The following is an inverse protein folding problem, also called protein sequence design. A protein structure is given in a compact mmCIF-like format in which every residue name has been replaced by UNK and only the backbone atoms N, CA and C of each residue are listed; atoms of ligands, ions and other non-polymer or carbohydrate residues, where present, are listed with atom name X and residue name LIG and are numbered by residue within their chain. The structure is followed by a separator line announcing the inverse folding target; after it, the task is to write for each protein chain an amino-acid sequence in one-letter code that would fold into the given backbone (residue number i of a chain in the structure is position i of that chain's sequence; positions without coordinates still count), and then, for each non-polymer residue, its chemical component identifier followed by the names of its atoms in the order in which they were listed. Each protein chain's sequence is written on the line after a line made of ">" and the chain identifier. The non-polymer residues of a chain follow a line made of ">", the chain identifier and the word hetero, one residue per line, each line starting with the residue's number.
data_IF_967681792984
#
_entry.id   IF_967681792984
#
_cell.length_a   1.000
_cell.length_b   1.000
_cell.length_c   1.000
_cell.angle_alpha   90.00
_cell.angle_beta   90.00
_cell.angle_gamma   90.00
#
_symmetry.space_group_name_H-M   'P 1'
#
loop_
_entity.id
_entity.type
_entity.pdbx_description
1 polymer ?
#
# COMPACT_ATOMS: atom_id res chain seq x y z
N UNK A 1 17.28 42.24 -6.88
CA UNK A 1 17.29 40.91 -7.55
C UNK A 1 16.08 40.19 -6.22
N UNK A 2 14.84 40.19 -6.97
CA UNK A 2 13.69 39.69 -6.35
C UNK A 2 13.47 38.29 -6.12
N UNK A 3 13.10 37.76 -4.54
CA UNK A 3 12.84 36.14 -4.74
C UNK A 3 12.53 35.46 -5.62
N UNK A 4 12.18 35.83 -6.89
CA UNK A 4 11.90 35.23 -7.81
C UNK A 4 12.77 34.33 -8.49
N UNK A 5 14.33 35.72 -8.94
CA UNK A 5 15.03 35.46 -9.52
C UNK A 5 16.13 34.56 -8.72
N UNK A 6 16.48 35.13 -7.71
CA UNK A 6 16.97 33.59 -6.80
C UNK A 6 16.34 32.40 -6.37
N UNK A 7 15.23 32.05 -6.67
CA UNK A 7 14.13 30.76 -7.10
C UNK A 7 14.82 30.32 -8.46
N UNK A 8 14.83 30.92 -9.39
CA UNK A 8 15.09 30.66 -10.68
C UNK A 8 16.55 30.04 -10.74
N UNK A 9 17.23 30.84 -10.26
CA UNK A 9 18.69 30.53 -10.22
C UNK A 9 19.51 29.64 -8.88
N UNK A 10 18.26 29.49 -8.37
CA UNK A 10 18.27 28.05 -7.48
C UNK A 10 18.52 26.57 -7.87
N UNK A 11 16.83 26.67 -9.05
CA UNK A 11 16.27 25.81 -9.61
C UNK A 11 17.46 25.34 -10.86
N UNK A 12 18.16 26.53 -11.61
CA UNK A 12 19.01 26.28 -12.51
C UNK A 12 20.54 25.51 -11.62
N UNK A 13 21.00 26.26 -10.87
CA UNK A 13 21.98 25.56 -9.97
C UNK A 13 21.84 24.19 -9.41
N UNK A 14 20.80 23.87 -8.81
CA UNK A 14 20.38 22.56 -8.72
C UNK A 14 20.36 21.46 -10.36
N UNK A 15 20.14 21.99 -10.68
CA UNK A 15 19.76 21.61 -12.24
C UNK A 15 21.42 20.81 -12.60
N UNK A 16 22.41 21.84 -12.62
CA UNK A 16 23.83 21.46 -13.23
C UNK A 16 24.11 20.92 -12.30
N UNK A 17 24.28 20.63 -10.82
CA UNK A 17 24.51 19.12 -9.46
C UNK A 17 24.01 17.93 -9.86
N UNK A 18 22.39 17.89 -10.09
CA UNK A 18 22.15 16.62 -10.31
C UNK A 18 22.47 15.94 -11.83
N UNK A 19 22.78 17.14 -12.90
CA UNK A 19 23.20 16.43 -14.08
C UNK A 19 24.82 15.74 -14.26
N UNK A 20 25.57 16.54 -13.20
CA UNK A 20 26.74 16.26 -13.40
C UNK A 20 26.85 14.94 -12.21
N UNK A 21 25.94 14.59 -10.91
CA UNK A 21 25.60 13.29 -10.32
C UNK A 21 25.33 12.28 -10.79
N UNK A 22 23.76 12.71 -11.95
CA UNK A 22 23.60 11.62 -12.83
C UNK A 22 24.76 11.36 -14.03
N UNK A 23 25.77 11.88 -14.05
CA UNK A 23 26.77 11.99 -14.96
C UNK A 23 27.82 11.32 -14.64
N UNK A 24 27.87 10.59 -13.52
CA UNK A 24 29.01 10.29 -13.13
C UNK A 24 29.00 8.83 -13.20
N UNK A 25 30.38 8.72 -13.66
CA UNK A 25 30.60 7.03 -14.43
C UNK A 25 29.83 5.63 -13.08
N UNK A 26 30.71 6.09 -11.91
CA UNK A 26 30.29 5.34 -10.57
C UNK A 26 29.18 5.12 -10.45
N UNK A 27 28.35 6.09 -10.47
CA UNK A 27 27.03 6.19 -10.16
C UNK A 27 26.42 5.26 -11.52
N UNK A 28 26.60 5.62 -12.22
CA UNK A 28 26.05 4.53 -13.75
C UNK A 28 26.39 3.73 -13.18
N UNK A 29 27.50 2.79 -13.30
CA UNK A 29 28.00 1.59 -12.76
C UNK A 29 27.22 1.08 -11.45
N UNK A 30 27.28 1.41 -9.97
CA UNK A 30 26.20 1.03 -8.99
C UNK A 30 24.70 0.96 -9.61
N UNK A 31 24.04 1.71 -10.32
CA UNK A 31 22.48 1.70 -11.14
C UNK A 31 22.63 0.14 -11.74
N UNK A 32 23.69 0.26 -12.97
CA UNK A 32 23.14 -1.06 -13.87
C UNK A 32 23.86 -2.11 -12.81
N UNK A 33 25.31 -2.14 -11.62
CA UNK A 33 24.51 -3.65 -10.85
C UNK A 33 23.02 -3.76 -10.45
N UNK A 34 22.30 -2.60 -10.05
CA UNK A 34 21.24 -2.95 -9.11
C UNK A 34 20.53 -3.48 -10.38
N UNK A 35 20.51 -2.75 -11.52
CA UNK A 35 19.75 -3.38 -12.68
C UNK A 35 19.80 -5.06 -12.98
N UNK A 36 21.08 -5.16 -13.04
CA UNK A 36 21.28 -6.32 -13.19
C UNK A 36 20.89 -7.64 -11.93
N UNK A 37 20.81 -7.16 -10.65
CA UNK A 37 20.66 -7.37 -9.77
C UNK A 37 19.05 -8.02 -9.77
N UNK A 38 18.00 -6.78 -10.41
CA UNK A 38 16.55 -6.90 -10.10
C UNK A 38 16.61 -8.06 -11.23
N UNK A 39 17.10 -7.92 -12.49
CA UNK A 39 16.80 -9.09 -13.77
C UNK A 39 17.20 -10.37 -13.72
N UNK A 40 17.86 -10.32 -12.40
CA UNK A 40 18.57 -12.13 -12.37
C UNK A 40 17.35 -12.84 -11.05
N UNK A 41 17.14 -11.51 -10.05
CA UNK A 41 16.55 -12.56 -9.12
C UNK A 41 14.73 -12.40 -9.13
N UNK A 42 14.03 -12.87 -8.87
CA UNK A 42 12.55 -13.36 -8.04
C UNK A 42 12.76 -12.32 -7.57
N UNK A 43 12.41 -10.92 -7.96
CA UNK A 43 11.85 -9.06 -6.68
C UNK A 43 10.82 -8.57 -7.72
N UNK A 44 9.79 -8.04 -7.25
CA UNK A 44 9.03 -6.89 -7.96
C UNK A 44 9.26 -5.71 -8.02
N UNK A 45 9.28 -4.80 -8.65
CA UNK A 45 9.36 -3.02 -8.52
C UNK A 45 8.28 -2.68 -8.13
N UNK A 46 8.32 -1.50 -7.62
CA UNK A 46 7.00 -0.96 -7.34
C UNK A 46 7.16 0.67 -7.25
N UNK A 47 6.40 1.33 -6.65
CA UNK A 47 6.36 2.99 -6.62
C UNK A 47 6.78 3.87 -7.65
N UNK A 48 7.50 4.98 -7.80
CA UNK A 48 7.97 6.31 -8.84
C UNK A 48 8.28 5.43 -9.83
N UNK A 49 9.44 5.19 -9.60
CA UNK A 49 10.52 4.25 -11.17
C UNK A 49 9.80 2.96 -11.76
N UNK A 50 8.61 2.36 -10.64
CA UNK A 50 8.25 1.33 -11.41
C UNK A 50 7.03 2.32 -12.56
N UNK A 51 6.47 3.00 -12.04
CA UNK A 51 5.35 4.02 -12.67
C UNK A 51 6.20 4.20 -13.80
N UNK A 52 7.17 5.29 -14.15
CA UNK A 52 7.98 5.69 -14.89
C UNK A 52 8.28 4.73 -16.09
N UNK A 53 8.49 3.37 -15.49
CA UNK A 53 9.25 2.38 -16.60
C UNK A 53 7.81 1.86 -17.41
N UNK A 54 6.75 1.74 -16.62
CA UNK A 54 5.38 1.04 -17.81
C UNK A 54 4.90 1.89 -18.27
N UNK A 55 5.35 3.54 -18.18
CA UNK A 55 4.98 4.42 -19.18
C UNK A 55 5.78 4.40 -20.60
N UNK A 56 4.64 5.08 -21.23
CA UNK A 56 5.58 5.68 -22.84
C UNK A 56 6.21 6.60 -22.65
N UNK A 57 7.32 6.90 -23.48
CA UNK A 57 8.70 7.78 -23.46
C UNK A 57 8.05 9.27 -23.20
N UNK A 58 6.64 9.53 -23.82
CA UNK A 58 5.94 10.91 -23.81
C UNK A 58 5.30 11.70 -22.28
N UNK A 59 5.10 10.14 -21.71
CA UNK A 59 4.32 10.36 -20.07
C UNK A 59 5.59 10.57 -19.21
N UNK A 60 6.38 9.47 -19.50
CA UNK A 60 7.56 9.42 -18.57
C UNK A 60 7.72 10.54 -17.47
N UNK A 61 7.62 10.97 -16.69
CA UNK A 61 8.24 12.36 -15.51
C UNK A 61 9.33 12.13 -14.80
N UNK A 62 10.19 10.90 -14.79
CA UNK A 62 11.85 11.14 -14.48
C UNK A 62 12.76 11.39 -15.48
N UNK A 63 13.91 12.14 -15.69
CA UNK A 63 15.12 12.69 -16.18
C UNK A 63 15.88 11.61 -15.90
N UNK A 64 16.20 10.76 -16.60
CA UNK A 64 17.64 10.00 -15.92
C UNK A 64 18.91 10.48 -16.61
N UNK A 65 18.76 11.51 -17.29
CA UNK A 65 20.04 12.43 -17.66
C UNK A 65 20.26 13.42 -16.22
N UNK A 66 19.39 13.98 -15.35
CA UNK A 66 19.61 14.22 -13.84
C UNK A 66 19.14 13.64 -12.89
N UNK A 67 18.64 13.02 -12.88
CA UNK A 67 17.70 11.93 -11.70
C UNK A 67 18.53 10.47 -12.05
N UNK A 68 18.82 10.02 -10.54
CA UNK A 68 19.86 8.59 -10.46
C UNK A 68 17.87 8.29 -10.11
N UNK A 69 17.90 7.15 -10.89
CA UNK A 69 16.26 5.64 -10.51
C UNK A 69 16.74 5.45 -8.69
N UNK A 70 15.90 6.06 -8.01
CA UNK A 70 15.49 4.74 -6.82
C UNK A 70 14.65 3.92 -6.81
N UNK A 71 15.76 2.64 -6.80
CA UNK A 71 14.68 1.78 -7.31
C UNK A 71 13.71 0.20 -5.81
N UNK A 72 13.13 0.97 -6.21
CA UNK A 72 11.93 0.36 -5.05
C UNK A 72 11.47 -1.14 -5.48
N UNK A 73 11.80 -2.15 -4.47
CA UNK A 73 11.04 -3.63 -5.03
C UNK A 73 11.14 -4.77 -3.86
N UNK A 74 9.88 -5.28 -4.41
CA UNK A 74 9.16 -6.10 -2.91
C UNK A 74 10.16 -7.27 -3.04
N UNK A 75 10.25 -7.92 -1.97
CA UNK A 75 11.36 -9.57 -1.97
C UNK A 75 10.42 -10.30 -1.10
N UNK A 76 10.17 -11.53 -1.27
CA UNK A 76 9.72 -12.46 0.10
C UNK A 76 10.60 -12.88 1.19
N UNK A 77 12.03 -12.32 0.82
CA UNK A 77 13.12 -12.05 1.96
C UNK A 77 14.02 -10.79 1.57
N UNK A 78 13.28 -9.98 2.58
CA UNK A 78 14.36 -8.45 1.49
C UNK A 78 15.84 -8.66 2.28
N UNK A 79 15.73 -8.29 3.41
CA UNK A 79 17.18 -8.97 3.92
C UNK A 79 18.55 -9.76 3.38
N UNK A 80 17.80 -10.76 3.10
CA UNK A 80 18.58 -11.44 2.06
C UNK A 80 18.93 -10.93 0.71
N UNK A 81 17.89 -10.74 -0.16
CA UNK A 81 17.95 -9.54 -1.05
C UNK A 81 19.25 -8.61 -0.96
N UNK A 82 19.11 -7.75 0.14
CA UNK A 82 19.97 -6.76 0.59
C UNK A 82 21.33 -7.22 0.84
N UNK A 83 21.38 -7.98 1.50
CA UNK A 83 23.12 -8.59 1.72
C UNK A 83 23.40 -9.38 0.73
N UNK A 84 22.60 -9.82 -0.61
CA UNK A 84 23.24 -10.03 -1.83
C UNK A 84 23.65 -8.86 -2.77
N UNK A 85 22.61 -8.09 -2.88
CA UNK A 85 22.77 -6.68 -3.57
C UNK A 85 24.60 -6.30 -2.59
N UNK A 86 24.71 -5.69 -1.39
CA UNK A 86 25.21 -5.04 -0.79
C UNK A 86 26.92 -6.20 -1.40
N UNK A 87 26.59 -7.40 -1.19
CA UNK A 87 28.25 -8.25 -1.71
C UNK A 87 28.28 -7.87 -2.95
N UNK A 88 27.74 -7.92 -3.82
CA UNK A 88 27.93 -7.39 -5.46
C UNK A 88 28.48 -6.05 -5.51
N UNK A 89 28.11 -5.33 -4.71
CA UNK A 89 28.44 -3.92 -4.72
C UNK A 89 29.83 -3.87 -4.09
N UNK A 90 30.32 -3.87 -2.89
CA UNK A 90 31.59 -4.40 -2.83
C UNK A 90 32.48 -5.10 -3.52
N UNK A 91 32.21 -6.05 -4.13
CA UNK A 91 32.63 -6.94 -4.94
C UNK A 91 33.09 -6.21 -6.74
N UNK A 92 32.45 -5.45 -6.58
CA UNK A 92 32.71 -4.21 -7.60
C UNK A 92 33.58 -2.97 -7.49
N UNK A 93 34.07 -3.25 -5.88
CA UNK A 93 34.82 -1.92 -6.03
C UNK A 93 34.04 -0.79 -5.07
N UNK A 94 33.15 -0.87 -4.56
CA UNK A 94 32.87 0.46 -4.00
C UNK A 94 33.35 0.48 -2.31
N UNK A 95 33.66 1.46 -1.59
CA UNK A 95 34.83 1.64 -0.69
C UNK A 95 33.49 1.26 0.81
N UNK A 96 32.45 2.38 0.76
CA UNK A 96 31.43 1.78 1.72
C UNK A 96 30.21 1.12 1.11
N UNK A 97 29.71 0.20 1.43
CA UNK A 97 28.64 -0.17 1.50
C UNK A 97 28.17 -0.63 2.42
N UNK A 98 26.45 -0.27 2.27
CA UNK A 98 26.01 -0.38 3.97
C UNK A 98 24.33 -0.83 3.64
N UNK A 99 23.93 -2.09 4.52
CA UNK A 99 22.68 -2.56 4.27
C UNK A 99 21.78 -1.86 6.00
N UNK A 100 20.69 -1.02 5.90
CA UNK A 100 20.31 -0.42 7.00
C UNK A 100 18.54 -0.90 6.75
N UNK A 101 17.68 -1.09 8.19
CA UNK A 101 16.70 -1.27 8.16
C UNK A 101 16.34 0.11 7.59
N UNK A 102 14.80 0.28 6.59
CA UNK A 102 14.53 1.57 6.25
C UNK A 102 13.49 2.39 7.51
N UNK A 103 12.58 3.18 7.06
CA UNK A 103 11.94 3.93 8.16
C UNK A 103 10.29 2.82 8.91
N UNK A 104 10.04 2.05 7.46
CA UNK A 104 9.36 0.97 7.52
C UNK A 104 9.51 0.00 7.97
N UNK A 105 9.50 -0.90 9.05
CA UNK A 105 9.98 -2.20 9.26
C UNK A 105 9.83 -2.89 8.11
N UNK A 106 10.63 -3.97 8.26
CA UNK A 106 10.69 -5.13 6.88
C UNK A 106 11.02 -4.17 5.38
N UNK A 107 11.54 -2.80 5.43
CA UNK A 107 12.11 -2.62 4.44
C UNK A 107 13.43 -2.44 5.03
N UNK A 108 14.76 -3.00 3.73
CA UNK A 108 15.81 -2.31 3.72
C UNK A 108 16.42 -1.51 2.40
N UNK A 109 17.22 -0.77 3.35
CA UNK A 109 18.11 0.76 2.20
C UNK A 109 19.57 -0.46 2.01
N UNK A 110 19.75 -0.18 0.88
CA UNK A 110 21.27 -0.45 0.70
C UNK A 110 21.60 0.96 -0.32
N UNK A 111 23.12 1.22 0.35
CA UNK A 111 23.66 2.19 -0.03
C UNK A 111 25.31 1.97 -0.02
N UNK A 112 26.03 2.59 -1.18
CA UNK A 112 27.24 2.44 -1.95
C UNK A 112 27.81 3.75 -1.82
N UNK A 113 29.13 3.77 -1.66
CA UNK A 113 29.63 5.26 -1.19
C UNK A 113 28.65 6.41 -0.72
N UNK A 114 27.81 5.83 0.06
CA UNK A 114 26.84 7.42 0.54
C UNK A 114 25.57 7.06 0.08
N UNK A 115 25.47 6.91 -0.93
CA UNK A 115 24.30 6.68 -2.21
C UNK A 115 23.03 6.10 -1.94
N UNK A 116 22.24 6.11 -1.88
CA UNK A 116 21.12 5.32 -1.40
C UNK A 116 20.79 5.08 -2.96
N UNK A 117 20.86 3.50 -3.36
CA UNK A 117 20.44 2.61 -3.94
C UNK A 117 19.78 1.78 -4.50
N UNK A 118 18.86 0.97 -3.44
CA UNK A 118 18.18 0.42 -3.47
C UNK A 118 17.34 0.13 -1.97
N UNK A 119 15.71 0.09 -2.03
CA UNK A 119 15.03 -0.06 -1.16
C UNK A 119 14.30 -1.18 -1.00
N UNK A 120 14.35 -2.15 -0.28
CA UNK A 120 14.02 -3.90 -0.56
C UNK A 120 13.25 -4.27 0.38
N UNK A 121 11.80 -3.92 0.16
CA UNK A 121 10.43 -4.09 1.04
C UNK A 121 9.92 -5.63 0.86
N UNK A 122 9.50 -6.06 2.39
CA UNK A 122 9.04 -7.29 2.78
C UNK A 122 7.41 -7.39 1.73
N UNK A 123 7.51 -8.52 1.32
CA UNK A 123 5.58 -8.61 0.91
C UNK A 123 5.85 -10.39 1.07
N UNK A 124 4.33 -10.38 1.96
CA UNK A 124 4.29 -11.74 1.93
C UNK A 124 4.38 -12.90 0.88
N UNK A 125 4.50 -14.01 1.52
CA UNK A 125 4.72 -15.09 -0.20
C UNK A 125 3.08 -15.49 -1.02
N UNK A 126 1.83 -15.45 -0.23
CA UNK A 126 0.88 -15.22 -1.32
C UNK A 126 0.64 -14.84 -1.76
N UNK A 127 0.48 -13.07 -1.62
CA UNK A 127 0.71 -12.02 -2.38
C UNK A 127 1.71 -11.93 -3.09
N UNK A 128 2.77 -12.30 -3.08
CA UNK A 128 3.73 -12.35 -3.72
C UNK A 128 3.11 -12.83 -5.18
N UNK A 129 2.94 -14.05 -4.85
CA UNK A 129 2.88 -14.91 -5.96
C UNK A 129 1.31 -14.71 -6.84
N UNK A 130 0.48 -14.20 -6.08
CA UNK A 130 -0.43 -13.74 -6.69
C UNK A 130 -0.09 -12.30 -7.48
N UNK A 131 0.74 -11.74 -7.16
CA UNK A 131 1.04 -10.17 -7.78
C UNK A 131 2.19 -10.74 -9.01
N UNK A 132 2.74 -11.77 -8.59
CA UNK A 132 3.59 -12.59 -9.75
C UNK A 132 3.14 -13.12 -10.94
N UNK A 133 2.31 -13.68 -10.48
CA UNK A 133 1.45 -14.42 -11.53
C UNK A 133 0.65 -13.32 -12.35
N UNK A 134 0.49 -12.36 -12.69
CA UNK A 134 0.10 -11.15 -13.52
C UNK A 134 1.33 -10.71 -14.71
N UNK A 135 2.72 -11.44 -14.23
CA UNK A 135 3.43 -11.47 -15.08
C UNK A 135 3.76 -10.38 -16.02
N UNK A 136 3.82 -8.91 -15.24
CA UNK A 136 3.89 -7.77 -15.61
C UNK A 136 5.68 -7.35 -15.95
N UNK A 137 5.78 -7.38 -17.34
CA UNK A 137 8.07 -7.27 -17.56
C UNK A 137 7.89 -6.52 -18.60
N UNK A 138 8.86 -6.24 -18.09
CA UNK A 138 9.29 -4.84 -19.46
C UNK A 138 11.00 -5.11 -19.43
N UNK A 139 11.78 -5.40 -20.18
CA UNK A 139 13.12 -5.25 -20.42
C UNK A 139 14.00 -6.53 -19.29
N UNK A 140 12.86 -7.75 -18.83
CA UNK A 140 13.61 -8.59 -17.63
C UNK A 140 13.55 -8.06 -16.14
N UNK A 141 12.64 -6.32 -16.24
CA UNK A 141 11.96 -6.19 -15.00
C UNK A 141 11.16 -6.46 -14.83
N UNK A 142 10.44 -7.23 -13.66
CA UNK A 142 9.61 -7.67 -13.20
C UNK A 142 8.48 -6.31 -12.29
N UNK A 143 7.18 -6.16 -12.50
CA UNK A 143 6.73 -4.87 -11.86
C UNK A 143 5.47 -5.40 -11.38
N UNK A 144 4.82 -4.65 -10.27
CA UNK A 144 4.07 -4.52 -9.43
C UNK A 144 2.45 -4.89 -10.66
N UNK A 145 1.72 -5.18 -10.56
CA UNK A 145 0.73 -4.86 -11.58
C UNK A 145 0.14 -3.43 -11.28
N UNK A 146 -0.29 -2.70 -12.64
CA UNK A 146 -0.88 -0.84 -12.52
C UNK A 146 -2.33 -0.72 -11.27
N UNK A 147 -3.16 -1.80 -11.35
CA UNK A 147 -4.00 -2.06 -10.32
C UNK A 147 -3.54 -1.95 -8.51
N UNK A 148 -2.15 -2.24 -8.55
CA UNK A 148 -1.61 -2.56 -7.30
C UNK A 148 -0.77 -1.34 -7.04
N UNK A 149 0.02 -0.69 -8.26
CA UNK A 149 0.19 0.62 -8.19
C UNK A 149 -1.03 2.05 -7.98
N UNK A 150 -1.99 1.48 -8.65
CA UNK A 150 -3.43 2.60 -7.97
C UNK A 150 -3.34 1.99 -6.72
N UNK A 151 -3.83 1.20 -5.98
CA UNK A 151 -4.42 0.87 -4.65
C UNK A 151 -3.45 1.84 -3.53
N UNK A 152 -2.01 1.18 -3.90
CA UNK A 152 -1.07 2.24 -2.92
C UNK A 152 -0.77 3.83 -3.42
N UNK A 153 -1.33 4.04 -4.72
CA UNK A 153 -1.35 5.80 -4.54
C UNK A 153 -2.73 6.21 -3.61
N UNK A 154 -4.03 5.29 -4.00
CA UNK A 154 -5.37 5.82 -3.83
C UNK A 154 -5.07 5.73 -1.66
N UNK A 155 -4.40 5.04 -1.53
CA UNK A 155 -4.34 4.65 0.17
C UNK A 155 -3.50 6.17 0.62
N UNK A 156 -2.07 6.60 -0.36
CA UNK A 156 -1.93 7.98 0.54
C UNK A 156 -2.52 8.98 -0.09
N UNK A 157 -3.81 8.99 -1.14
CA UNK A 157 -5.09 10.32 -1.29
C UNK A 157 -5.58 9.69 -0.73
N UNK A 158 -6.49 8.40 -0.04
CA UNK A 158 -7.07 8.68 1.30
C UNK A 158 -6.84 8.99 2.86
N UNK A 159 -5.55 9.26 3.02
CA UNK A 159 -5.48 9.93 3.96
C UNK A 159 -4.77 11.21 4.39
N UNK A 160 -5.93 12.17 4.67
CA UNK A 160 -5.50 13.82 4.94
C UNK A 160 -4.74 14.27 5.92
N UNK A 161 -4.70 13.10 7.10
CA UNK A 161 -3.39 13.28 8.10
C UNK A 161 -1.98 13.37 7.46
N UNK A 162 -1.94 12.43 6.54
CA UNK A 162 -0.90 11.82 6.08
C UNK A 162 0.14 12.35 5.79
N UNK A 163 1.47 12.02 4.76
CA UNK A 163 2.34 12.54 4.07
C UNK A 163 1.52 13.35 2.73
N UNK A 164 0.62 14.48 3.02
CA UNK A 164 -0.47 15.75 1.94
C UNK A 164 0.92 16.11 0.95
N UNK A 165 2.23 16.64 1.38
CA UNK A 165 3.10 17.53 0.25
C UNK A 165 3.38 16.39 -0.64
N UNK A 166 2.93 14.96 -0.55
CA UNK A 166 3.01 13.99 -1.76
C UNK A 166 2.21 14.50 -2.77
N UNK A 167 0.91 14.49 -2.38
CA UNK A 167 -0.02 14.86 -3.16
C UNK A 167 -0.38 14.93 -4.24
N UNK A 168 0.08 15.88 -4.93
CA UNK A 168 0.39 16.69 -5.85
C UNK A 168 1.10 15.49 -7.07
N UNK A 169 2.04 15.65 -6.57
CA UNK A 169 3.05 14.29 -7.16
C UNK A 169 2.28 12.89 -7.64
N UNK A 170 1.73 12.39 -6.40
CA UNK A 170 1.35 11.19 -6.63
C UNK A 170 0.16 10.66 -7.73
N UNK A 171 -0.96 12.69 -7.37
CA UNK A 171 -1.93 12.55 -8.44
C UNK A 171 -1.95 12.64 -9.70
N UNK A 172 -0.48 13.46 -9.86
CA UNK A 172 -0.21 13.59 -11.18
C UNK A 172 0.48 11.98 -12.25
N UNK A 173 0.72 11.34 -11.39
CA UNK A 173 1.52 9.78 -11.69
C UNK A 173 0.27 8.90 -11.85
N UNK A 174 -0.85 9.15 -11.18
CA UNK A 174 -2.11 8.19 -10.69
C UNK A 174 -3.27 8.68 -12.17
N UNK A 175 -2.79 9.85 -12.64
CA UNK A 175 -3.75 10.43 -13.96
C UNK A 175 -2.73 9.86 -15.12
N UNK A 176 -1.62 9.80 -15.06
CA UNK A 176 -0.62 9.43 -16.41
C UNK A 176 -0.48 7.63 -16.48
N UNK A 177 -0.73 7.12 -15.11
CA UNK A 177 -1.13 5.68 -14.99
C UNK A 177 -2.14 5.07 -15.28
N UNK A 178 -3.50 6.07 -14.60
CA UNK A 178 -5.09 5.68 -15.42
C UNK A 178 -5.10 6.19 -17.27
N UNK A 179 -4.39 7.08 -17.65
CA UNK A 179 -4.29 7.23 -19.37
C UNK A 179 -3.44 5.79 -19.68
N UNK A 180 -2.65 5.62 -19.36
CA UNK A 180 -2.26 4.58 -19.91
C UNK A 180 -2.26 2.78 -20.09
N UNK A 181 -2.81 2.78 -18.79
CA UNK A 181 -3.15 1.37 -18.27
C UNK A 181 -4.74 1.61 -17.77
N UNK A 182 -5.50 1.61 -18.41
CA UNK A 182 -7.07 2.29 -17.90
C UNK A 182 -7.21 0.92 -17.06
N UNK A 183 -8.21 1.16 -15.93
CA UNK A 183 -8.80 0.21 -15.30
C UNK A 183 -10.02 -0.42 -16.50
N UNK A 184 -10.17 -1.96 -16.57
CA UNK A 184 -11.37 -2.11 -17.60
C UNK A 184 -12.35 -3.02 -16.50
N UNK A 185 -13.27 -3.10 -16.54
CA UNK A 185 -14.37 -3.74 -15.86
C UNK A 185 -14.36 -5.08 -16.86
N UNK A 186 -14.34 -6.13 -16.77
CA UNK A 186 -14.29 -7.25 -17.42
C UNK A 186 -15.47 -7.80 -17.34
N UNK A 187 -15.80 -8.27 -18.34
CA UNK A 187 -16.98 -8.98 -19.40
C UNK A 187 -17.71 -9.96 -17.93
N UNK A 188 -19.54 -9.67 -18.15
CA UNK A 188 -20.14 -10.31 -16.99
C UNK A 188 -20.02 -12.03 -17.06
N UNK A 189 -19.11 -12.35 -16.18
CA UNK A 189 -18.84 -14.19 -16.29
C UNK A 189 -19.91 -14.91 -15.68
N UNK A 190 -20.40 -14.49 -14.32
CA UNK A 190 -21.57 -14.85 -13.48
C UNK A 190 -22.29 -13.52 -12.86
N UNK A 191 -23.64 -14.08 -13.15
CA UNK A 191 -24.63 -13.29 -12.14
C UNK A 191 -24.56 -13.44 -10.46
N UNK A 192 -23.83 -12.63 -10.28
CA UNK A 192 -23.81 -12.86 -8.15
C UNK A 192 -25.15 -12.33 -8.32
N UNK A 193 -26.25 -12.82 -7.25
CA UNK A 193 -27.60 -12.48 -6.77
C UNK A 193 -27.12 -11.37 -5.78
N UNK A 194 -27.79 -10.18 -5.59
CA UNK A 194 -28.15 -9.58 -4.53
C UNK A 194 -28.38 -9.57 -3.54
N UNK A 195 -28.12 -9.75 -2.38
CA UNK A 195 -29.05 -9.80 -1.37
C UNK A 195 -28.94 -8.38 -0.57
N UNK A 196 -30.46 -8.31 0.20
CA UNK A 196 -30.41 -6.80 0.56
C UNK A 196 -30.92 -7.17 1.88
N UNK A 197 -30.85 -6.27 3.30
CA UNK A 197 -31.24 -5.79 3.82
C UNK A 197 -32.01 -5.34 4.04
N UNK A 198 -33.25 -6.02 5.05
CA UNK A 198 -34.48 -5.48 5.71
C UNK A 198 -34.58 -4.65 6.06
N UNK A 199 -35.85 -3.55 5.87
CA UNK A 199 -35.72 -1.91 5.80
C UNK A 199 -35.75 -1.47 7.43
N UNK A 200 -36.22 -2.15 8.57
CA UNK A 200 -36.21 -2.21 9.87
C UNK A 200 -34.76 -2.23 10.09
N UNK A 201 -33.96 -3.88 10.15
CA UNK A 201 -32.78 -3.80 9.96
C UNK A 201 -32.04 -2.64 9.79
N UNK A 202 -32.24 -2.10 8.92
CA UNK A 202 -30.98 -1.00 7.83
C UNK A 202 -31.82 -0.13 8.55
N UNK A 203 -32.81 0.33 9.35
CA UNK A 203 -32.92 1.79 10.27
C UNK A 203 -32.19 1.49 11.34
N UNK A 204 -32.20 0.06 11.50
CA UNK A 204 -31.69 0.20 13.04
C UNK A 204 -29.97 0.40 12.88
N UNK A 205 -29.82 -0.32 12.25
CA UNK A 205 -28.17 -0.15 11.86
C UNK A 205 -27.73 1.10 11.66
N UNK A 206 -28.17 1.90 10.53
CA UNK A 206 -28.05 3.28 10.34
C UNK A 206 -28.28 4.28 11.41
N UNK A 207 -29.10 3.88 12.40
CA UNK A 207 -29.02 4.80 14.22
C UNK A 207 -27.74 4.31 14.51
N UNK A 208 -27.36 3.42 14.38
CA UNK A 208 -26.41 2.79 15.31
C UNK A 208 -24.86 3.41 14.87
N UNK A 209 -24.97 3.81 13.45
CA UNK A 209 -24.04 4.21 13.09
C UNK A 209 -23.84 5.67 13.06
N UNK A 210 -24.85 6.43 13.36
CA UNK A 210 -24.74 7.76 13.28
C UNK A 210 -24.35 8.26 14.42
N UNK A 211 -25.04 7.32 15.76
CA UNK A 211 -24.67 7.24 17.34
C UNK A 211 -23.05 6.80 17.42
N UNK A 212 -22.51 6.01 17.16
CA UNK A 212 -21.02 5.65 16.88
C UNK A 212 -20.28 5.82 15.91
N UNK A 213 -20.94 7.10 15.06
CA UNK A 213 -19.72 7.61 14.16
C UNK A 213 -19.06 6.81 13.13
N UNK A 214 -19.91 5.59 13.03
CA UNK A 214 -19.10 4.76 11.82
C UNK A 214 -19.58 5.39 10.39
N UNK A 215 -18.58 5.02 9.54
CA UNK A 215 -18.27 5.21 8.12
C UNK A 215 -18.57 4.01 7.21
N UNK A 216 -19.76 4.23 6.52
CA UNK A 216 -20.20 3.70 5.87
C UNK A 216 -19.11 3.12 4.13
N UNK A 217 -18.85 2.27 3.68
CA UNK A 217 -17.90 1.36 2.93
C UNK A 217 -18.32 0.92 1.36
N UNK A 218 -17.70 0.16 1.21
CA UNK A 218 -17.99 -0.89 0.44
C UNK A 218 -19.04 -0.62 -0.91
N UNK A 219 -19.54 -1.57 -1.36
CA UNK A 219 -20.27 -1.55 -2.54
C UNK A 219 -21.67 -0.40 -1.87
N UNK A 220 -22.14 -0.75 -0.77
CA UNK A 220 -23.41 0.24 -0.51
C UNK A 220 -23.08 1.88 -0.28
N UNK A 221 -21.26 2.41 0.07
CA UNK A 221 -20.68 3.65 -0.19
C UNK A 221 -20.56 3.88 -1.53
N UNK A 222 -20.14 3.29 -2.52
CA UNK A 222 -20.09 3.43 -3.64
C UNK A 222 -21.29 4.17 -4.30
N UNK A 223 -22.35 3.23 -4.37
CA UNK A 223 -23.85 3.26 -4.85
C UNK A 223 -24.44 4.84 -4.26
N UNK A 224 -24.19 5.28 -3.17
CA UNK A 224 -24.68 6.60 -2.54
C UNK A 224 -24.13 7.62 -3.34
N UNK A 225 -22.99 7.42 -3.50
CA UNK A 225 -22.45 8.84 -4.16
C UNK A 225 -22.89 9.16 -5.71
N UNK A 226 -24.34 8.25 -6.37
CA UNK A 226 -24.95 8.24 -7.25
C UNK A 226 -25.92 8.70 -7.32
N UNK A 227 -26.81 9.37 -6.30
CA UNK A 227 -27.60 9.42 -5.55
C UNK A 227 -29.21 8.59 -5.56
N UNK A 228 -28.88 7.32 -5.79
CA UNK A 228 -29.52 6.22 -4.88
C UNK A 228 -29.11 4.99 -5.31
N UNK A 229 -29.32 4.15 -3.91
CA UNK A 229 -30.57 3.43 -3.81
C UNK A 229 -31.20 3.65 -2.17
N UNK A 230 -32.49 3.29 -2.29
CA UNK A 230 -33.35 3.03 -0.98
C UNK A 230 -32.71 1.86 -0.27
N UNK A 231 -31.93 0.77 -0.58
CA UNK A 231 -31.98 -0.63 0.09
C UNK A 231 -30.59 -0.97 0.11
N UNK A 232 -29.74 -1.43 1.31
CA UNK A 232 -28.56 -1.54 1.60
C UNK A 232 -27.96 -3.12 0.91
N UNK A 233 -27.01 -3.40 0.60
CA UNK A 233 -26.75 -4.92 -0.08
C UNK A 233 -25.85 -5.67 1.05
N UNK A 234 -25.47 -7.13 1.25
CA UNK A 234 -25.11 -7.96 2.25
C UNK A 234 -23.56 -8.17 0.99
N UNK A 235 -22.76 -8.51 2.12
CA UNK A 235 -22.38 -7.97 2.87
C UNK A 235 -22.10 -6.55 3.67
N UNK A 236 -22.65 -5.77 4.62
CA UNK A 236 -22.31 -4.36 4.73
C UNK A 236 -20.95 -3.93 5.38
N UNK A 237 -20.24 -3.02 4.92
CA UNK A 237 -19.11 -3.06 4.81
C UNK A 237 -18.94 -1.63 5.69
N UNK A 238 -18.26 -1.55 6.93
CA UNK A 238 -18.92 -0.74 7.51
C UNK A 238 -16.78 0.03 8.28
N UNK A 239 -16.32 0.97 8.62
CA UNK A 239 -15.40 1.43 8.80
C UNK A 239 -15.44 2.05 10.28
N UNK A 240 -14.73 2.08 11.35
CA UNK A 240 -14.65 2.33 12.41
C UNK A 240 -13.27 2.48 13.79
N UNK A 241 -13.34 3.33 14.56
CA UNK A 241 -11.72 3.09 15.39
C UNK A 241 -11.86 2.48 16.22
N UNK A 242 -10.89 1.53 16.73
CA UNK A 242 -10.36 0.11 17.13
C UNK A 242 -11.12 0.47 18.64
N UNK A 243 -11.28 1.36 19.34
CA UNK A 243 -12.10 1.39 20.32
C UNK A 243 -13.26 1.16 20.21
N UNK A 244 -14.10 1.77 19.63
CA UNK A 244 -15.69 1.55 19.08
C UNK A 244 -15.81 0.05 18.75
N UNK A 245 -14.53 -0.40 18.15
CA UNK A 245 -15.40 -1.96 17.53
C UNK A 245 -16.10 -3.07 18.01
N UNK A 246 -15.81 -3.00 18.91
CA UNK A 246 -16.49 -4.01 20.00
C UNK A 246 -17.88 -3.64 20.37
N UNK A 247 -18.10 -2.20 20.76
CA UNK A 247 -19.48 -1.93 21.30
C UNK A 247 -19.80 -1.98 20.00
N UNK A 248 -20.20 -1.54 18.99
CA UNK A 248 -20.05 -1.52 17.51
C UNK A 248 -20.90 -2.68 16.77
N UNK A 249 -19.95 -3.67 17.02
CA UNK A 249 -20.37 -5.07 16.73
C UNK A 249 -21.33 -5.55 17.41
N UNK A 250 -21.53 -5.39 19.07
CA UNK A 250 -22.57 -6.05 19.47
C UNK A 250 -23.71 -5.32 19.16
N UNK A 251 -23.95 -3.80 18.90
CA UNK A 251 -25.39 -2.72 18.88
C UNK A 251 -25.47 -3.18 17.81
N UNK A 252 -24.50 -3.79 16.41
CA UNK A 252 -25.35 -4.17 15.06
C UNK A 252 -25.96 -5.56 15.22
N UNK A 253 -25.09 -6.20 16.26
CA UNK A 253 -25.66 -7.48 16.30
C UNK A 253 -27.38 -7.66 16.55
N UNK A 254 -27.76 -6.57 18.00
CA UNK A 254 -28.81 -6.55 18.06
C UNK A 254 -29.90 -5.74 17.33
N UNK A 255 -29.41 -5.25 16.69
CA UNK A 255 -30.29 -4.55 15.33
C UNK A 255 -30.89 -5.80 14.70
N UNK A 256 -30.20 -7.27 14.76
CA UNK A 256 -30.62 -8.72 13.95
C UNK A 256 -31.39 -9.33 14.77
N UNK A 257 -33.14 -8.97 14.33
CA UNK A 257 -34.23 -9.75 15.32
C UNK A 257 -33.91 -10.95 15.22
N UNK A 258 -32.48 -12.22 14.69
CA UNK A 258 -32.42 -13.47 14.75
C UNK A 258 -30.58 -13.42 15.03
N UNK A 259 -30.65 -14.96 15.76
CA UNK A 259 -29.57 -15.37 16.25
C UNK A 259 -28.41 -15.07 15.25
N UNK A 260 -27.33 -13.84 15.52
CA UNK A 260 -25.58 -13.89 14.55
C UNK A 260 -24.75 -14.39 14.86
N UNK A 261 -23.71 -14.77 14.76
CA UNK A 261 -22.36 -14.53 15.40
C UNK A 261 -21.30 -13.85 14.97
N UNK A 262 -20.36 -13.27 15.77
CA UNK A 262 -18.92 -12.70 15.36
C UNK A 262 -17.97 -13.42 15.36
N UNK A 263 -16.78 -12.72 14.53
CA UNK A 263 -15.45 -13.35 14.19
C UNK A 263 -14.75 -12.36 13.76
N UNK A 264 -13.42 -12.14 14.91
CA UNK A 264 -12.20 -11.49 14.45
C UNK A 264 -11.55 -12.23 13.36
N UNK A 265 -10.81 -11.28 12.70
CA UNK A 265 -9.47 -11.47 11.64
C UNK A 265 -8.60 -10.75 12.23
N UNK A 266 -7.22 -10.45 12.10
CA UNK A 266 -6.25 -9.44 11.85
C UNK A 266 -6.07 -8.70 10.87
N UNK A 267 -5.04 -7.88 11.08
CA UNK A 267 -4.44 -7.19 9.70
C UNK A 267 -3.83 -8.35 8.61
N UNK A 268 -4.25 -8.07 7.34
CA UNK A 268 -3.59 -8.46 6.46
C UNK A 268 -2.30 -7.63 5.91
N UNK A 269 -1.59 -7.97 6.57
CA UNK A 269 -0.18 -6.70 5.72
C UNK A 269 -0.54 -5.56 6.36
N UNK A 270 0.13 -4.49 4.93
CA UNK A 270 -0.63 -2.82 5.45
C UNK A 270 -2.14 -2.77 4.24
N UNK A 271 -2.53 -3.87 4.22
CA UNK A 271 -3.19 -3.96 2.43
C UNK A 271 -4.63 -4.07 2.90
N UNK A 272 -5.36 -4.75 4.43
CA UNK A 272 -6.52 -4.96 4.53
C UNK A 272 -6.44 -4.64 6.15
N UNK A 273 -6.79 -3.85 7.26
CA UNK A 273 -6.69 -3.33 8.25
C UNK A 273 -8.15 -4.57 9.43
N UNK A 274 -7.72 -4.92 10.66
CA UNK A 274 -8.03 -5.73 10.94
C UNK A 274 -9.85 -5.72 11.09
N UNK A 275 -10.36 -6.65 11.03
CA UNK A 275 -12.10 -6.27 11.08
C UNK A 275 -12.55 -7.91 12.12
N UNK A 276 -13.99 -7.08 12.36
CA UNK A 276 -15.21 -8.07 12.88
C UNK A 276 -15.64 -8.67 11.88
N UNK A 277 -16.30 -9.79 11.48
CA UNK A 277 -16.99 -10.42 10.52
C UNK A 277 -18.24 -10.54 11.27
N UNK A 278 -19.64 -10.05 10.76
CA UNK A 278 -21.29 -10.80 11.48
C UNK A 278 -21.70 -11.85 10.52
N UNK A 279 -21.81 -12.80 10.79
CA UNK A 279 -22.69 -13.65 10.23
C UNK A 279 -24.32 -14.56 10.89
N UNK A 280 -24.55 -14.80 10.00
CA UNK A 280 -25.97 -15.55 10.30
C UNK A 280 -25.65 -16.83 10.49
N UNK A 281 -26.42 -17.98 11.03
CA UNK A 281 -26.50 -19.33 11.42
C UNK A 281 -26.07 -20.03 9.98
N UNK A 282 -26.00 -19.78 8.82
CA UNK A 282 -25.37 -20.43 7.79
C UNK A 282 -23.73 -20.42 7.19
N UNK A 283 -23.35 -19.51 8.48
CA UNK A 283 -22.18 -18.46 8.74
C UNK A 283 -21.90 -17.75 7.22
N UNK A 284 -22.95 -16.85 6.68
CA UNK A 284 -23.02 -16.01 5.34
C UNK A 284 -22.82 -15.07 6.11
N UNK A 285 -21.57 -14.31 5.56
CA UNK A 285 -21.78 -12.79 6.06
C UNK A 285 -22.63 -11.50 5.96
N UNK A 286 -23.17 -10.75 7.12
CA UNK A 286 -23.64 -10.00 6.48
C UNK A 286 -23.56 -8.64 7.22
N UNK A 287 -22.52 -8.38 7.81
CA UNK A 287 -21.65 -6.86 8.07
C UNK A 287 -20.05 -7.40 8.17
N UNK A 288 -19.07 -6.49 7.83
CA UNK A 288 -18.05 -6.58 8.07
C UNK A 288 -17.49 -5.16 8.31
N UNK A 289 -16.96 -5.12 9.87
CA UNK A 289 -16.81 -3.84 10.70
C UNK A 289 -14.90 -3.91 10.62
N UNK A 290 -14.46 -2.94 9.41
CA UNK A 290 -13.10 -2.93 9.48
C UNK A 290 -12.37 -1.78 10.64
N UNK A 291 -11.37 -2.01 11.38
CA UNK A 291 -10.51 -0.71 12.60
C UNK A 291 -10.10 -0.21 11.03
N UNK A 292 -10.19 1.64 11.57
CA UNK A 292 -9.08 2.37 10.81
C UNK A 292 -7.65 1.89 11.66
N UNK A 293 -6.98 2.21 11.02
CA UNK A 293 -5.27 1.70 10.90
C UNK A 293 -5.05 3.44 10.96
N UNK A 294 -5.30 4.19 9.92
CA UNK A 294 -5.01 5.70 9.50
C UNK A 294 -5.89 6.52 9.81
N UNK A 295 -6.05 7.83 8.95
CA UNK A 295 -6.84 8.45 9.49
C UNK A 295 -7.52 8.70 7.87
N UNK A 296 -8.46 7.51 7.81
CA UNK A 296 -9.26 7.23 6.79
C UNK A 296 -10.52 8.44 6.37
N UNK A 297 -10.45 9.19 4.72
CA UNK A 297 -11.30 10.01 4.78
C UNK A 297 -12.26 9.69 3.98
N UNK A 298 -13.42 10.65 4.79
CA UNK A 298 -15.30 9.83 4.33
C UNK A 298 -15.58 11.75 3.94
N UNK A 299 -16.80 11.50 3.56
CA UNK A 299 -18.07 12.46 3.36
C UNK A 299 -18.91 12.43 4.62
N UNK A 300 -19.56 13.57 5.06
CA UNK A 300 -20.64 13.63 5.65
C UNK A 300 -22.02 13.75 4.71
N UNK A 301 -23.23 13.03 4.42
CA UNK A 301 -24.11 13.48 4.02
C UNK A 301 -25.14 14.60 4.40
N UNK A 302 -25.96 14.99 3.48
CA UNK A 302 -26.81 16.10 4.95
C UNK A 302 -27.97 15.43 5.83
N UNK A 303 -27.90 13.73 5.58
CA UNK A 303 -28.48 13.04 6.63
C UNK A 303 -27.60 12.57 7.81
N UNK A 304 -26.53 13.39 7.98
CA UNK A 304 -25.42 13.03 9.04
C UNK A 304 -24.47 12.06 8.94
N UNK A 305 -25.17 10.85 7.59
CA UNK A 305 -24.69 9.81 7.62
C UNK A 305 -23.10 9.77 7.29
N UNK A 306 -22.07 9.39 7.57
CA UNK A 306 -21.12 9.17 7.00
C UNK A 306 -20.66 8.11 6.11
N UNK A 307 -19.67 8.34 4.92
CA UNK A 307 -19.65 7.57 3.74
C UNK A 307 -18.37 8.03 3.13
N UNK A 308 -17.59 6.46 3.45
CA UNK A 308 -15.99 6.86 2.75
C UNK A 308 -15.82 7.77 1.46
N UNK A 309 -14.83 8.15 1.74
CA UNK A 309 -14.47 9.10 0.05
C UNK A 309 -14.03 8.11 -0.74
N UNK A 310 -13.85 8.61 -2.25
CA UNK A 310 -13.38 7.54 -3.47
C UNK A 310 -12.19 7.32 -2.99
N UNK A 311 -11.15 8.01 -3.09
CA UNK A 311 -9.54 7.46 -2.60
C UNK A 311 -10.16 6.02 -1.45
N UNK A 312 -10.86 6.35 -0.44
CA UNK A 312 -10.93 5.25 0.61
C UNK A 312 -11.35 3.99 -0.01
N UNK A 313 -12.43 4.61 -1.16
CA UNK A 313 -13.25 3.10 -1.72
C UNK A 313 -12.25 2.44 -2.83
N UNK A 314 -11.72 3.25 -3.27
CA UNK A 314 -10.41 2.71 -4.29
C UNK A 314 -9.45 1.99 -3.84
N UNK A 315 -9.03 2.67 -2.61
CA UNK A 315 -8.39 2.05 -1.73
C UNK A 315 -8.60 0.46 -1.47
N UNK A 316 -9.80 0.35 -0.62
CA UNK A 316 -9.99 -1.22 -0.03
C UNK A 316 -10.65 -1.87 -1.08
N UNK A 317 -11.40 -1.38 -2.61
CA UNK A 317 -12.35 -2.20 -3.83
C UNK A 317 -10.43 -2.81 -4.28
N UNK A 318 -9.36 -2.33 -4.60
CA UNK A 318 -8.28 -2.78 -4.87
C UNK A 318 -7.48 -3.27 -4.10
N UNK A 319 -7.61 -3.50 -3.02
CA UNK A 319 -6.72 -4.34 -1.25
C UNK A 319 -7.58 -5.18 -1.61
N UNK A 320 -8.52 -5.49 -2.08
CA UNK A 320 -9.47 -6.63 -1.46
C UNK A 320 -9.15 -7.79 -2.74
N UNK A 321 -8.35 -7.15 -4.16
CA UNK A 321 -8.21 -7.86 -5.13
C UNK A 321 -6.86 -8.40 -5.04
N UNK A 322 -5.89 -7.81 -3.75
CA UNK A 322 -4.62 -8.51 -3.51
C UNK A 322 -4.45 -9.21 -2.21
N UNK A 323 -5.84 -9.22 -1.41
CA UNK A 323 -5.79 -9.80 -0.23
C UNK A 323 -6.52 -11.31 -0.72
N UNK A 324 -6.86 -12.32 0.72
CA UNK A 324 -7.19 -13.76 0.53
C UNK A 324 -8.41 -14.03 0.62
N UNK A 325 -8.61 -15.07 -0.13
CA UNK A 325 -9.95 -15.56 -0.72
C UNK A 325 -11.53 -15.15 -0.20
N UNK A 326 -10.93 -15.41 1.71
CA UNK A 326 -11.97 -14.69 2.45
C UNK A 326 -12.41 -12.89 2.53
N UNK A 327 -11.63 -12.45 2.14
CA UNK A 327 -12.01 -11.15 1.79
C UNK A 327 -12.94 -10.75 0.57
N UNK A 328 -12.71 -11.46 -0.43
CA UNK A 328 -13.75 -11.86 -1.42
C UNK A 328 -15.23 -12.28 -1.30
N UNK A 329 -15.12 -13.41 -0.38
CA UNK A 329 -15.92 -14.37 -0.37
C UNK A 329 -16.84 -14.54 -1.66
N UNK A 330 -18.44 -14.37 -1.57
CA UNK A 330 -19.50 -14.42 -2.58
C UNK A 330 -19.64 -13.56 -3.76
N UNK A 331 -18.33 -12.58 -3.91
CA UNK A 331 -18.53 -11.15 -4.98
C UNK A 331 -17.43 -11.69 -5.64
N UNK A 332 -17.80 -11.82 -7.32
CA UNK A 332 -16.66 -12.10 -8.18
C UNK A 332 -15.79 -10.77 -8.08
N UNK A 333 -14.52 -10.92 -8.47
CA UNK A 333 -13.33 -10.31 -8.67
C UNK A 333 -13.63 -8.97 -9.54
N UNK A 334 -14.42 -9.22 -10.88
CA UNK A 334 -15.14 -8.54 -11.75
C UNK A 334 -15.77 -7.51 -10.94
N UNK A 335 -16.67 -7.68 -9.97
CA UNK A 335 -17.96 -6.45 -9.75
C UNK A 335 -16.83 -5.34 -8.56
N UNK A 336 -15.68 -5.77 -8.34
CA UNK A 336 -14.70 -4.73 -7.44
C UNK A 336 -13.74 -4.18 -8.54
N UNK A 337 -13.58 -4.72 -9.76
CA UNK A 337 -12.81 -3.92 -10.75
C UNK A 337 -13.73 -3.03 -11.27
N UNK A 338 -15.07 -3.49 -12.12
CA UNK A 338 -16.45 -2.56 -12.52
C UNK A 338 -16.12 -0.93 -11.28
N UNK A 339 -16.74 -1.68 -10.20
CA UNK A 339 -16.73 -0.60 -9.42
C UNK A 339 -15.97 0.15 -9.27
N UNK A 340 -14.56 -0.24 -9.28
CA UNK A 340 -13.19 0.91 -8.80
C UNK A 340 -13.41 1.36 -10.44
N UNK A 341 -13.86 0.75 -10.93
CA UNK A 341 -13.29 1.56 -12.52
C UNK A 341 -14.65 2.95 -12.47
N UNK A 342 -15.55 2.51 -12.47
CA UNK A 342 -16.68 3.67 -12.19
C UNK A 342 -16.55 4.47 -11.24
N UNK A 343 -15.95 4.10 -10.48
CA UNK A 343 -15.23 5.41 -9.04
C UNK A 343 -14.30 6.49 -9.48
N UNK A 344 -13.45 5.83 -10.55
CA UNK A 344 -12.33 6.36 -11.25
C UNK A 344 -13.15 7.32 -12.31
N UNK A 345 -14.19 7.08 -13.16
CA UNK A 345 -14.65 7.53 -13.95
C UNK A 345 -15.35 8.92 -13.81
N UNK A 346 -16.10 8.55 -12.35
CA UNK A 346 -16.90 9.84 -11.58
C UNK A 346 -15.99 10.70 -11.00
N UNK A 347 -14.30 10.38 -10.42
CA UNK A 347 -13.65 11.31 -10.24
C UNK A 347 -12.96 11.99 -11.20
N UNK A 348 -13.32 11.72 -12.48
CA UNK A 348 -12.55 12.13 -13.91
C UNK A 348 -13.32 12.98 -14.18
N UNK A 349 -14.87 12.68 -14.07
CA UNK A 349 -15.84 13.66 -14.74
C UNK A 349 -15.97 14.84 -14.17
N UNK A 350 -15.91 14.54 -12.70
CA UNK A 350 -16.98 15.75 -11.82
C UNK A 350 -16.24 17.17 -11.50
N UNK A 351 -17.32 18.38 -12.23
CA UNK A 351 -16.80 19.67 -12.14
C UNK A 351 -15.58 20.08 -10.99
N UNK A 352 -15.86 19.34 -9.75
CA UNK A 352 -15.58 19.59 -8.17
C UNK A 352 -14.50 18.76 -8.18
N UNK A 353 -13.89 17.94 -9.14
CA UNK A 353 -12.50 17.10 -8.60
C UNK A 353 -12.10 17.09 -7.62
N UNK A 354 -11.41 18.10 -6.89
CA UNK A 354 -10.87 17.98 -5.64
C UNK A 354 -11.81 17.99 -4.46
N UNK A 355 -13.13 18.35 -4.62
CA UNK A 355 -14.05 18.15 -2.99
C UNK A 355 -14.20 16.76 -3.19
N UNK A 356 -14.66 16.31 -4.54
CA UNK A 356 -15.02 14.49 -3.98
C UNK A 356 -13.69 13.68 -4.15
N UNK A 357 -12.86 14.19 -4.58
CA UNK A 357 -11.31 13.23 -4.32
C UNK A 357 -10.70 13.28 -3.01
N UNK A 358 -10.27 14.25 -2.06
CA UNK A 358 -9.61 13.84 -0.90
C UNK A 358 -10.74 15.16 0.00
N UNK A 359 -11.33 14.52 0.46
CA UNK A 359 -12.06 15.41 2.23
C UNK A 359 -10.91 15.36 3.02
N UNK A 360 -11.04 16.67 3.38
CA UNK A 360 -10.09 16.90 4.21
C UNK A 360 -10.52 15.91 5.94
N UNK A 361 -11.97 16.20 6.52
CA UNK A 361 -12.52 14.82 7.14
C UNK A 361 -12.04 13.80 7.05
N UNK A 362 -11.79 12.98 8.22
CA UNK A 362 -11.44 11.46 8.56
C UNK A 362 -11.84 10.96 9.56
N UNK A 363 -11.96 9.57 9.47
CA UNK A 363 -11.62 9.21 10.27
C UNK A 363 -10.55 8.08 10.97
N UNK A 364 -10.28 8.06 12.35
CA UNK A 364 -9.46 7.33 12.87
C UNK A 364 -8.03 8.36 13.11
N UNK A 365 -6.80 7.43 13.38
CA UNK A 365 -5.63 8.36 14.37
C UNK A 365 -4.66 8.19 12.89
N UNK A 366 -3.47 9.11 12.24
CA UNK A 366 -2.80 8.54 11.26
C UNK A 366 -1.22 9.03 12.81
N UNK A 367 -0.74 7.71 12.24
CA UNK A 367 0.85 7.65 13.07
C UNK A 367 1.50 8.80 12.37
N UNK A 368 2.05 9.26 13.24
CA UNK A 368 3.49 10.26 13.00
C UNK A 368 4.70 9.98 12.84
N UNK A 369 5.72 10.58 12.11
CA UNK A 369 7.20 9.73 12.39
C UNK A 369 7.71 9.63 13.44
N UNK A 370 7.65 10.39 14.45
CA UNK A 370 7.93 10.34 16.18
C UNK A 370 7.39 9.30 16.82
N UNK A 371 5.83 8.57 16.23
CA UNK A 371 5.49 7.50 16.97
C UNK A 371 5.61 5.90 16.39
N UNK A 372 5.92 6.59 15.20
CA UNK A 372 6.16 5.49 14.26
C UNK A 372 7.72 4.99 14.85
N UNK A 373 9.17 5.88 15.43
CA UNK A 373 9.96 5.84 15.49
C UNK A 373 10.23 5.38 17.23
N UNK A 374 8.99 5.75 18.03
CA UNK A 374 9.29 5.27 19.30
C UNK A 374 8.97 3.70 19.54
N UNK A 375 7.78 3.58 18.37
CA UNK A 375 7.53 1.97 18.32
C UNK A 375 8.36 1.03 17.70
N UNK A 376 8.99 1.59 16.83
CA UNK A 376 10.40 0.75 16.40
C UNK A 376 11.15 0.35 17.35
N UNK A 377 11.56 1.88 18.25
CA UNK A 377 12.65 1.61 19.47
C UNK A 377 12.56 0.69 20.13
N UNK A 378 10.73 0.82 20.52
CA UNK A 378 10.74 -0.53 21.97
C UNK A 378 10.42 -2.02 21.11
N UNK A 379 10.26 -1.64 19.99
CA UNK A 379 10.29 -3.43 19.51
C UNK A 379 12.11 -3.33 19.20
N UNK A 380 12.80 -3.26 18.68
CA UNK A 380 14.40 -2.83 18.88
C UNK A 380 14.77 -3.51 20.39
N UNK A 381 14.19 -2.60 21.14
CA UNK A 381 14.79 -3.00 22.48
C UNK A 381 14.14 -4.22 22.97
N UNK A 382 13.38 -4.77 22.98
CA UNK A 382 12.96 -5.97 23.05
C UNK A 382 13.16 -7.24 22.41
N UNK A 383 13.73 -7.07 20.96
CA UNK A 383 14.68 -8.23 20.16
C UNK A 383 16.25 -7.94 20.05
N UNK A 384 16.53 -7.15 20.54
CA UNK A 384 18.13 -6.69 20.66
C UNK A 384 18.73 -7.54 21.35
N UNK A 385 18.44 -8.56 22.29
CA UNK A 385 19.10 -9.58 23.50
C UNK A 385 19.61 -10.67 22.12
N UNK A 386 18.74 -11.08 21.39
CA UNK A 386 19.28 -12.31 20.62
C UNK A 386 19.12 -11.43 19.06
N UNK A 387 20.46 -10.79 18.37
CA UNK A 387 20.77 -10.13 17.27
C UNK A 387 20.52 -11.37 16.23
N UNK A 388 20.38 -12.52 16.50
CA UNK A 388 20.26 -14.03 15.30
C UNK A 388 19.04 -14.95 15.22
N UNK A 389 18.40 -13.80 16.39
CA UNK A 389 16.77 -13.98 16.23
C UNK A 389 16.31 -14.11 14.88
N UNK A 390 15.12 -14.77 14.31
CA UNK A 390 14.29 -14.26 12.93
C UNK A 390 14.15 -13.56 13.26
N UNK A 391 13.65 -13.08 14.12
CA UNK A 391 12.28 -11.60 14.07
C UNK A 391 13.62 -10.05 14.09
N UNK A 392 14.76 -10.50 14.82
CA UNK A 392 15.27 -9.62 14.53
C UNK A 392 16.07 -9.60 13.68
N UNK A 393 16.45 -10.32 12.25
CA UNK A 393 16.94 -10.04 11.13
C UNK A 393 16.07 -9.96 10.33
N UNK A 394 14.64 -10.45 10.48
CA UNK A 394 13.07 -9.63 9.50
C UNK A 394 13.36 -7.99 9.51
N UNK A 395 13.63 -7.60 11.06
CA UNK A 395 13.56 -5.91 11.28
C UNK A 395 14.48 -5.07 11.25
N UNK A 396 15.77 -5.99 11.96
CA UNK A 396 16.57 -4.69 12.11
C UNK A 396 17.96 -5.18 11.86
N UNK A 397 18.18 -6.25 10.70
CA UNK A 397 19.00 -6.90 10.24
C UNK A 397 19.86 -5.37 9.44
N UNK A 398 21.18 -5.35 9.76
CA UNK A 398 22.14 -4.52 9.25
C UNK A 398 23.16 -5.23 8.72
N UNK A 399 23.92 -5.07 7.73
CA UNK A 399 25.53 -5.66 7.04
C UNK A 399 26.47 -4.59 6.70
N UNK A 400 27.70 -4.64 7.03
CA UNK A 400 28.20 -3.89 6.33
C UNK A 400 29.75 -4.76 5.50
N UNK A 401 30.11 -5.18 4.37
CA UNK A 401 30.66 -6.07 3.84
C UNK A 401 31.83 -5.92 4.09
N UNK A 402 31.94 -4.15 2.97
CA UNK A 402 33.25 -3.75 3.30
C UNK A 402 33.86 -3.85 4.53
N UNK A 403 33.83 -4.33 5.50
CA UNK A 403 34.16 -4.00 6.73
C UNK A 403 34.63 -5.54 7.19
N UNK A 404 33.95 -6.31 6.61
CA UNK A 404 34.18 -8.32 6.69
C UNK A 404 35.11 -8.82 5.94
N UNK A 405 35.92 -9.80 6.51
CA UNK A 405 36.39 -10.84 5.82
C UNK A 405 35.57 -11.96 4.68
N UNK A 406 35.59 -12.26 4.03
CA UNK A 406 35.23 -13.59 2.98
C UNK A 406 34.02 -14.45 4.37
N UNK A 407 35.44 -14.81 5.59
CA UNK A 407 34.71 -15.55 6.39
C UNK A 407 33.48 -15.39 7.24
N UNK A 408 33.85 -13.77 7.40
CA UNK A 408 32.58 -13.12 8.19
C UNK A 408 31.19 -13.12 7.30
N UNK A 409 31.23 -13.23 6.16
CA UNK A 409 30.23 -12.69 5.40
C UNK A 409 29.83 -14.16 4.88
N UNK A 410 30.36 -15.10 4.93
CA UNK A 410 30.08 -16.63 5.13
C UNK A 410 29.28 -17.30 6.47
N UNK A 411 29.77 -16.25 7.33
CA UNK A 411 28.76 -16.71 8.60
C UNK A 411 27.28 -15.56 8.89
N UNK A 412 27.19 -14.69 8.30
CA UNK A 412 25.84 -13.74 8.00
C UNK A 412 24.91 -14.41 7.18
N UNK A 413 25.87 -14.78 6.01
CA UNK A 413 24.69 -15.35 5.31
C UNK A 413 24.28 -16.49 5.52
N UNK A 414 25.28 -17.60 6.55
CA UNK A 414 24.13 -18.53 7.00
C UNK A 414 23.43 -18.68 7.82
N UNK A 415 24.00 -16.98 8.95
CA UNK A 415 22.70 -16.54 9.51
C UNK A 415 21.15 -16.55 9.29
N UNK A 416 21.20 -15.85 7.98
CA UNK A 416 20.17 -15.41 7.09
C UNK A 416 19.86 -16.35 6.56
N UNK A 417 20.11 -17.51 6.40
CA UNK A 417 19.23 -18.84 5.93
C UNK A 417 18.37 -18.88 7.03
N UNK A 418 17.97 -18.83 8.06
CA UNK A 418 17.05 -18.70 9.46
C UNK A 418 15.94 -17.87 8.61
N UNK A 419 15.68 -17.07 7.97
CA UNK A 419 14.76 -16.53 7.43
C UNK A 419 13.92 -16.40 5.83
N UNK A 420 14.88 -18.11 5.43
CA UNK A 420 14.35 -18.42 4.35
C UNK A 420 13.24 -19.33 4.62
N UNK A 421 13.26 -19.81 5.73
CA UNK A 421 12.32 -21.16 6.36
C UNK A 421 10.68 -20.17 6.32
N UNK A 422 9.95 -21.25 5.69
CA UNK A 422 8.37 -20.51 6.01
C UNK A 422 8.23 -20.55 7.82
N UNK A 423 7.43 -19.69 7.34
CA UNK A 423 6.66 -19.96 9.25
C UNK A 423 5.90 -20.69 8.91
N UNK A 424 5.67 -21.66 9.98
CA UNK A 424 4.78 -22.76 10.01
C UNK A 424 3.53 -21.84 10.98
N UNK A 425 2.24 -22.17 10.35
CA UNK A 425 1.21 -21.06 10.61
C UNK A 425 1.41 -21.55 12.32
#
# INVERSE_FOLDING_TARGET
>A
MEVGDVAALAEEAQYQIDKETAGNPEVKKMIKIVQEFIETHRVMCYGGTAINNLLPKQDKFYNYSTEIPDYDFFSETPQVHASKLADRLANAGFGSVQVKPGLHLGTFKVFADYIGVADISHMDGEMFKKLWSESIEKNKIHYVPPNFLRMSMYLELSRPKGDVSRWKKVYDRLQRLNRNYPMTCPAATENASDEYLEEETRSHIRTVMEVEKAVLLGFNASMLQEKSPKKWMLPLDLLATPDKRADLTKKIMHSFGKPVKSRNFPAYEELMPPRTDITDNKNTVLVRIYETQACHSYHKTPSGLMVASIPTLLQFFLSTLYAPKEFMESKPEQRFLCTAEHLVNLANESKHKYKILTPLTCLGTQKDLVTMRVETADLYNKLKEDKNSREFLELFFNYTPTDLTKTQRQKVRKSLKKTLKTRRP
#
